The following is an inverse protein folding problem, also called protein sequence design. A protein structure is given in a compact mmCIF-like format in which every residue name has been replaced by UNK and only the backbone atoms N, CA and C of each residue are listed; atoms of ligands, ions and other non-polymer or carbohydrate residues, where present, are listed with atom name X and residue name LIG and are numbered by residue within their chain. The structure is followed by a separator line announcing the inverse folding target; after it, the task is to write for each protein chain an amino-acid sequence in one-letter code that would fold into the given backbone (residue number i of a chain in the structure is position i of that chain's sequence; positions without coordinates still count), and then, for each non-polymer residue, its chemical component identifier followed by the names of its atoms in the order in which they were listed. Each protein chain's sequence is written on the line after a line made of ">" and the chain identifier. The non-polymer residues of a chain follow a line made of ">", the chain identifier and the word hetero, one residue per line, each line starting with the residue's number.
data_IF_999892365404
#
_entry.id   IF_999892365404
#
_cell.length_a   1.000
_cell.length_b   1.000
_cell.length_c   1.000
_cell.angle_alpha   90.00
_cell.angle_beta   90.00
_cell.angle_gamma   90.00
#
_symmetry.space_group_name_H-M   'P 1'
#
loop_
_entity.id
_entity.type
_entity.pdbx_description
1 polymer ?
#
# COMPACT_ATOMS: atom_id res chain seq x y z
N UNK A 1 84.97 -24.96 -3.19
CA UNK A 1 84.53 -25.54 -2.12
C UNK A 1 83.09 -24.25 -1.73
N UNK A 2 82.26 -24.03 -2.62
CA UNK A 2 81.07 -23.15 -2.50
C UNK A 2 79.59 -23.78 -2.53
N UNK A 3 79.36 -23.71 -1.31
CA UNK A 3 77.70 -24.08 -0.66
C UNK A 3 76.92 -23.08 -1.05
N UNK A 4 76.02 -23.27 -1.84
CA UNK A 4 74.80 -22.54 -1.94
C UNK A 4 73.36 -22.54 -1.44
N UNK A 5 73.25 -21.42 -0.85
CA UNK A 5 72.04 -21.70 0.25
C UNK A 5 70.73 -21.24 -0.99
N UNK A 6 70.22 -22.26 -0.67
CA UNK A 6 68.53 -22.05 -1.41
C UNK A 6 67.81 -21.38 -0.73
N UNK A 7 67.22 -20.09 -0.54
CA UNK A 7 66.13 -19.76 0.30
C UNK A 7 64.74 -19.93 -0.29
N UNK A 8 63.91 -20.91 0.48
CA UNK A 8 62.73 -21.26 0.29
C UNK A 8 61.74 -20.24 0.24
N UNK A 9 61.31 -19.34 -0.41
CA UNK A 9 60.22 -18.09 -0.21
C UNK A 9 59.01 -19.02 -0.49
N UNK A 10 57.92 -18.95 1.23
CA UNK A 10 56.75 -19.64 1.68
C UNK A 10 55.66 -18.25 1.05
N UNK A 11 54.77 -18.42 0.16
CA UNK A 11 53.94 -17.48 -0.19
C UNK A 11 52.42 -17.94 0.42
N UNK A 12 52.32 -17.79 2.06
CA UNK A 12 50.86 -17.26 2.60
C UNK A 12 50.09 -16.89 1.78
N UNK A 13 49.23 -17.81 1.30
CA UNK A 13 47.95 -17.00 0.47
C UNK A 13 47.02 -16.51 1.43
N UNK A 14 46.52 -15.62 2.14
CA UNK A 14 45.29 -15.37 2.66
C UNK A 14 44.35 -15.40 2.13
N UNK A 15 43.41 -16.37 2.58
CA UNK A 15 41.90 -16.63 2.36
C UNK A 15 41.17 -15.47 3.44
N UNK A 16 40.31 -14.56 2.31
CA UNK A 16 39.47 -13.79 2.69
C UNK A 16 38.19 -14.27 3.02
N UNK A 17 37.64 -14.29 3.79
CA UNK A 17 36.28 -14.91 3.97
C UNK A 17 35.49 -14.10 3.27
N UNK A 18 34.45 -14.09 2.47
CA UNK A 18 33.81 -13.44 1.57
C UNK A 18 32.12 -13.72 2.78
N UNK A 19 31.70 -12.43 3.92
CA UNK A 19 31.20 -12.67 4.17
C UNK A 19 29.66 -12.17 3.49
N UNK A 20 28.32 -13.31 3.91
CA UNK A 20 26.95 -13.12 3.09
C UNK A 20 26.67 -11.90 3.68
N UNK A 21 26.67 -10.72 2.56
CA UNK A 21 25.62 -9.12 2.96
C UNK A 21 24.37 -9.81 3.08
N UNK A 22 23.62 -9.45 4.45
CA UNK A 22 22.31 -9.98 5.04
C UNK A 22 21.78 -8.53 3.73
N UNK A 23 20.83 -9.01 2.84
CA UNK A 23 19.82 -7.65 2.44
C UNK A 23 18.89 -7.62 3.23
N UNK A 24 18.77 -6.19 4.25
CA UNK A 24 17.18 -6.31 4.89
C UNK A 24 16.19 -6.03 4.30
N UNK A 25 15.31 -6.99 3.96
CA UNK A 25 14.02 -6.78 3.19
C UNK A 25 13.30 -5.63 3.58
N UNK A 26 13.06 -4.73 3.04
CA UNK A 26 12.05 -4.06 3.70
C UNK A 26 10.50 -4.16 3.52
N UNK A 27 10.03 -3.86 4.47
CA UNK A 27 8.28 -4.62 4.36
C UNK A 27 7.69 -4.37 3.11
N UNK A 28 7.00 -4.71 2.62
CA UNK A 28 6.36 -4.96 1.17
C UNK A 28 5.14 -3.57 2.12
N UNK A 29 4.80 -2.37 0.98
CA UNK A 29 3.91 -1.60 1.28
C UNK A 29 2.46 -2.19 1.11
N UNK A 30 1.72 -2.11 2.30
CA UNK A 30 0.27 -2.24 2.41
C UNK A 30 -0.27 -2.39 1.59
N UNK A 31 -0.54 -1.83 0.25
CA UNK A 31 -1.43 -2.02 -1.09
C UNK A 31 -0.60 -3.28 -1.75
N UNK A 32 0.69 -3.92 -1.82
CA UNK A 32 1.03 -5.62 -2.10
C UNK A 32 0.37 -6.26 -1.18
N UNK A 33 -0.55 -6.36 -0.23
CA UNK A 33 -0.77 -7.52 0.53
C UNK A 33 -2.23 -7.39 0.21
N UNK A 34 -2.64 -6.58 -0.75
CA UNK A 34 -4.48 -6.89 -0.67
C UNK A 34 -4.49 -8.26 -2.20
N UNK A 35 -5.20 -8.77 -1.86
CA UNK A 35 -5.81 -9.86 -3.25
C UNK A 35 -6.26 -8.85 -4.14
N UNK A 36 -6.11 -8.76 -5.38
CA UNK A 36 -6.78 -8.61 -6.25
C UNK A 36 -8.36 -8.79 -6.64
N UNK A 37 -9.39 -8.63 -7.25
CA UNK A 37 -10.96 -9.06 -7.34
C UNK A 37 -12.30 -8.35 -7.03
N UNK A 38 -13.25 -8.87 -7.12
CA UNK A 38 -14.79 -7.93 -7.25
C UNK A 38 -14.80 -7.64 -4.87
N UNK A 39 -14.78 -6.87 -5.06
CA UNK A 39 -14.75 -6.20 -3.67
C UNK A 39 -16.04 -5.10 -3.48
N UNK A 40 -16.30 -5.51 -2.15
CA UNK A 40 -18.05 -5.01 -1.42
C UNK A 40 -17.81 -4.14 -0.72
N UNK A 41 -18.17 -2.54 -0.78
CA UNK A 41 -17.78 -2.02 0.23
C UNK A 41 -19.57 -1.53 1.45
N UNK A 42 -19.70 -1.83 2.38
CA UNK A 42 -20.37 -1.53 2.95
C UNK A 42 -20.05 -0.24 4.40
N UNK A 43 -20.94 0.86 3.60
CA UNK A 43 -20.92 2.12 4.66
C UNK A 43 -21.44 1.79 6.08
N UNK A 44 -20.80 2.24 7.55
CA UNK A 44 -20.78 2.01 8.88
C UNK A 44 -21.93 3.08 9.07
N UNK A 45 -23.12 2.83 10.09
CA UNK A 45 -23.63 3.91 10.65
C UNK A 45 -25.05 4.57 9.87
N UNK A 46 -24.74 4.94 8.64
CA UNK A 46 -26.29 4.96 7.81
C UNK A 46 -27.39 3.97 7.89
N UNK A 47 -28.00 4.50 8.80
CA UNK A 47 -29.45 4.17 8.48
C UNK A 47 -30.32 4.53 8.36
N UNK A 48 -29.92 4.85 6.62
CA UNK A 48 -30.86 5.41 5.31
C UNK A 48 -30.41 4.52 4.97
N UNK A 49 -31.58 4.11 3.76
CA UNK A 49 -32.23 3.50 2.97
C UNK A 49 -31.05 2.61 1.68
N UNK A 50 -30.15 3.64 1.79
CA UNK A 50 -29.26 3.71 0.93
C UNK A 50 -27.97 3.18 1.39
N UNK A 51 -27.97 1.83 2.14
CA UNK A 51 -26.87 1.46 2.70
C UNK A 51 -26.47 -0.12 1.43
N UNK A 52 -27.11 0.18 0.73
CA UNK A 52 -26.68 -0.76 -0.81
C UNK A 52 -25.19 -1.16 -0.93
N UNK A 53 -24.73 -2.21 -0.47
CA UNK A 53 -23.47 -2.21 -1.01
C UNK A 53 -23.04 -1.91 -2.54
N UNK A 54 -21.75 -1.47 -2.26
CA UNK A 54 -21.41 -1.04 -3.95
C UNK A 54 -20.17 -1.96 -4.59
N UNK A 55 -20.20 -2.47 -5.02
CA UNK A 55 -19.38 -3.75 -5.88
C UNK A 55 -18.60 -2.91 -6.68
N UNK A 56 -17.06 -3.14 -6.69
CA UNK A 56 -16.38 -2.48 -7.74
C UNK A 56 -14.93 -3.56 -7.73
N UNK A 57 -14.65 -3.75 -9.02
CA UNK A 57 -13.24 -4.84 -9.25
C UNK A 57 -12.27 -3.80 -8.82
N UNK A 58 -11.13 -4.53 -7.88
CA UNK A 58 -10.20 -3.79 -7.33
C UNK A 58 -8.83 -4.75 -8.14
N UNK A 59 -7.78 -3.49 -8.62
CA UNK A 59 -6.45 -3.98 -8.72
C UNK A 59 -5.36 -3.83 -8.17
N UNK A 60 -5.80 -2.64 -7.42
CA UNK A 60 -5.30 -2.52 -5.97
C UNK A 60 -5.72 -1.06 -5.16
N UNK A 61 -5.45 -1.08 -3.75
CA UNK A 61 -6.26 -0.36 -2.58
C UNK A 61 -6.21 0.80 -3.44
N UNK A 62 -5.03 1.57 -3.75
CA UNK A 62 -5.51 2.97 -4.38
C UNK A 62 -6.58 3.43 -5.04
N UNK A 63 -7.30 2.41 -5.57
CA UNK A 63 -9.10 3.03 -6.28
C UNK A 63 -9.73 3.30 -5.36
N UNK A 64 -9.55 2.81 -3.46
CA UNK A 64 -10.51 3.60 -2.70
C UNK A 64 -10.09 4.46 -1.78
N UNK A 65 -8.62 5.53 -2.41
CA UNK A 65 -8.73 6.52 -2.36
C UNK A 65 -9.16 7.85 -2.22
N UNK A 66 -9.73 7.98 -3.70
CA UNK A 66 -10.89 8.87 -4.02
C UNK A 66 -12.33 8.45 -4.57
N UNK A 67 -12.66 7.69 -3.74
CA UNK A 67 -14.03 6.86 -3.83
C UNK A 67 -15.59 7.95 -4.60
N UNK A 68 -15.57 9.38 -3.09
CA UNK A 68 -16.40 10.45 -4.13
C UNK A 68 -15.65 11.46 -5.18
N UNK A 69 -14.65 10.98 -5.67
CA UNK A 69 -14.23 11.93 -6.63
C UNK A 69 -13.88 10.96 -7.76
N UNK A 70 -14.44 9.56 -8.46
CA UNK A 70 -13.74 8.72 -8.86
C UNK A 70 -13.89 8.87 -10.32
N UNK A 71 -14.21 9.90 -10.76
CA UNK A 71 -13.67 10.48 -12.14
C UNK A 71 -13.00 12.01 -12.78
N UNK A 72 -12.70 12.61 -11.20
CA UNK A 72 -11.61 13.58 -10.92
C UNK A 72 -9.92 13.04 -11.16
N UNK A 73 -9.11 13.83 -12.11
CA UNK A 73 -8.06 14.17 -12.09
C UNK A 73 -7.63 14.74 -10.49
N UNK A 74 -6.61 14.01 -9.57
CA UNK A 74 -6.51 14.74 -8.52
C UNK A 74 -5.29 14.37 -7.93
N UNK A 75 -4.52 15.53 -7.84
CA UNK A 75 -3.01 15.46 -6.82
C UNK A 75 -3.26 14.69 -5.81
N UNK A 76 -2.57 14.03 -5.79
CA UNK A 76 -2.28 13.35 -4.13
C UNK A 76 -0.62 13.48 -3.35
N UNK A 77 -1.37 12.96 -2.04
CA UNK A 77 -0.22 13.26 -0.89
C UNK A 77 -0.11 12.31 -0.58
N UNK A 78 0.97 11.25 -0.67
CA UNK A 78 1.17 10.21 0.58
C UNK A 78 1.27 10.45 1.89
N UNK A 79 0.45 10.79 2.94
CA UNK A 79 1.26 11.05 4.45
C UNK A 79 1.24 9.80 5.60
N UNK A 80 1.04 8.84 4.90
CA UNK A 80 1.74 6.98 5.61
C UNK A 80 1.63 5.80 4.53
N UNK A 81 1.82 5.33 4.33
CA UNK A 81 2.38 3.91 3.74
C UNK A 81 3.36 2.77 4.44
N UNK A 82 2.80 2.15 5.21
CA UNK A 82 3.09 1.21 5.75
C UNK A 82 2.90 -0.57 5.19
N UNK A 83 2.74 -1.50 5.91
CA UNK A 83 2.55 -2.72 5.73
C UNK A 83 0.93 -3.10 6.13
N UNK A 84 0.34 -2.05 6.75
CA UNK A 84 -1.30 -2.37 7.32
C UNK A 84 -1.90 -0.92 7.06
N UNK A 85 -1.20 0.19 6.85
CA UNK A 85 -1.81 1.41 6.58
C UNK A 85 -1.56 2.70 5.37
N UNK A 86 -2.46 2.94 4.94
CA UNK A 86 -2.28 3.63 3.67
C UNK A 86 -2.97 5.00 3.77
N UNK A 87 -2.19 6.35 4.10
CA UNK A 87 -3.05 7.72 4.26
C UNK A 87 -3.15 8.78 3.39
N UNK A 88 -3.66 8.68 2.79
CA UNK A 88 -3.80 9.82 1.47
C UNK A 88 -4.51 11.10 1.60
N UNK A 89 -3.61 12.15 1.06
CA UNK A 89 -4.33 13.56 0.99
C UNK A 89 -4.55 13.78 -0.67
N UNK A 90 -5.90 14.03 -1.24
CA UNK A 90 -6.04 14.38 -2.71
C UNK A 90 -6.83 15.17 -2.46
N UNK A 91 -6.23 16.69 -3.66
CA UNK A 91 -6.83 18.06 -4.16
C UNK A 91 -7.04 17.70 -5.47
N UNK A 92 -8.58 17.97 -5.84
CA UNK A 92 -9.27 17.42 -7.51
C UNK A 92 -9.75 18.83 -7.68
N UNK A 93 -9.04 20.09 -7.17
CA UNK A 93 -9.34 21.45 -7.61
C UNK A 93 -10.78 22.15 -6.99
N UNK A 94 -11.62 22.40 -8.16
CA UNK A 94 -12.96 22.59 -8.48
C UNK A 94 -13.86 21.69 -8.22
N UNK A 95 -13.54 20.59 -7.97
CA UNK A 95 -14.33 19.19 -7.63
C UNK A 95 -14.23 18.83 -5.96
N UNK A 96 -13.23 19.83 -5.52
CA UNK A 96 -13.18 19.17 -3.78
C UNK A 96 -11.48 18.73 -3.65
N UNK A 97 -11.81 17.63 -2.25
CA UNK A 97 -10.81 17.00 -2.37
C UNK A 97 -10.98 16.36 -0.86
N UNK A 98 -9.93 15.69 -0.40
CA UNK A 98 -10.56 15.31 0.91
C UNK A 98 -9.10 14.46 1.23
N UNK A 99 -8.97 13.18 2.28
CA UNK A 99 -8.47 12.79 3.16
C UNK A 99 -8.73 11.22 3.22
N UNK A 100 -8.34 10.24 3.22
CA UNK A 100 -8.77 8.68 2.85
C UNK A 100 -7.56 8.17 3.98
N UNK A 101 -7.75 7.04 4.83
CA UNK A 101 -7.41 6.35 5.67
C UNK A 101 -7.67 5.21 5.59
N UNK A 102 -6.37 4.08 4.93
CA UNK A 102 -6.98 2.71 4.40
C UNK A 102 -6.51 1.65 5.52
N UNK A 103 -7.07 0.86 6.58
CA UNK A 103 -6.50 0.25 7.19
C UNK A 103 -6.76 -1.11 6.97
N UNK A 104 -5.41 -2.10 6.37
CA UNK A 104 -5.35 -3.49 5.73
C UNK A 104 -5.64 -3.98 6.84
N UNK A 105 -6.65 -5.22 7.38
CA UNK A 105 -7.05 -6.21 8.36
C UNK A 105 -6.58 -7.55 7.75
N UNK A 106 -6.77 -8.29 6.51
CA UNK A 106 -6.12 -9.17 5.71
C UNK A 106 -6.01 -9.05 4.28
N UNK A 107 -5.41 -9.35 3.76
CA UNK A 107 -5.52 -9.53 2.22
C UNK A 107 -6.87 -9.47 1.45
N UNK A 108 -7.72 -9.51 2.48
CA UNK A 108 -8.98 -9.64 1.99
C UNK A 108 -10.39 -8.93 2.25
N UNK A 109 -9.80 -8.01 3.46
CA UNK A 109 -10.39 -6.81 3.91
C UNK A 109 -9.98 -5.60 4.65
N UNK A 110 -10.07 -4.71 4.32
CA UNK A 110 -9.55 -3.21 4.73
C UNK A 110 -11.09 -2.73 5.17
N UNK A 111 -10.60 -1.33 5.71
CA UNK A 111 -11.76 -0.55 6.43
C UNK A 111 -10.51 0.85 5.99
N UNK A 112 -12.13 1.30 5.36
CA UNK A 112 -11.85 2.84 4.61
C UNK A 112 -12.44 3.72 5.66
N UNK A 113 -11.71 4.86 5.42
CA UNK A 113 -12.14 6.23 6.61
C UNK A 113 -12.18 7.52 5.41
N UNK A 114 -12.88 8.14 4.99
CA UNK A 114 -12.82 9.12 3.81
C UNK A 114 -13.31 10.49 4.24
N UNK A 115 -12.88 11.64 4.52
CA UNK A 115 -13.37 12.92 4.49
C UNK A 115 -12.91 14.06 4.06
N UNK A 116 -13.86 15.41 3.30
CA UNK A 116 -13.43 16.09 2.76
C UNK A 116 -14.24 17.26 1.91
N UNK A 117 -14.32 17.56 1.12
CA UNK A 117 -15.45 18.42 0.05
C UNK A 117 -15.68 17.69 -1.26
N UNK A 118 -16.95 17.39 -1.30
CA UNK A 118 -17.41 16.89 -2.81
C UNK A 118 -18.63 17.05 -3.46
N UNK A 119 -18.35 17.91 -4.44
CA UNK A 119 -19.77 18.86 -4.93
C UNK A 119 -19.88 20.24 -4.07
N UNK A 120 -19.19 20.64 -3.87
CA UNK A 120 -19.27 21.74 -2.57
C UNK A 120 -19.85 21.31 -1.13
N UNK A 121 -20.38 20.21 -0.90
CA UNK A 121 -20.06 20.00 0.61
C UNK A 121 -19.83 19.04 1.17
N UNK A 122 -19.56 18.72 2.38
CA UNK A 122 -18.60 18.21 3.16
C UNK A 122 -19.28 16.78 3.33
N UNK A 123 -18.30 15.80 3.13
CA UNK A 123 -18.84 14.24 3.37
C UNK A 123 -17.10 13.53 4.63
N UNK A 124 -18.16 12.82 5.20
CA UNK A 124 -17.43 11.95 6.07
C UNK A 124 -18.10 9.85 5.80
N UNK A 125 -17.20 9.50 5.58
CA UNK A 125 -17.36 8.24 5.08
C UNK A 125 -16.51 7.41 6.24
N UNK A 126 -17.17 5.97 6.74
CA UNK A 126 -16.54 4.75 7.28
C UNK A 126 -17.31 3.71 6.95
N UNK A 127 -16.47 2.81 5.75
CA UNK A 127 -16.34 1.63 4.99
C UNK A 127 -15.77 1.01 5.23
N UNK A 128 -16.44 -0.60 5.50
CA UNK A 128 -15.84 -1.56 5.19
C UNK A 128 -15.89 -2.33 4.02
N UNK A 129 -14.70 -2.74 3.62
CA UNK A 129 -14.07 -3.24 2.25
C UNK A 129 -14.06 -5.06 2.25
N UNK A 130 -14.75 -5.81 1.59
CA UNK A 130 -14.11 -6.97 1.61
C UNK A 130 -14.44 -7.53 -0.07
N UNK A 131 -13.35 -8.26 0.35
CA UNK A 131 -12.61 -9.20 -1.29
C UNK A 131 -13.86 -10.03 -0.70
N UNK A 132 -15.15 -10.26 -2.55
CA UNK A 132 -16.02 -11.28 -2.41
C UNK A 132 -15.91 -12.72 -3.49
N UNK A 133 -14.59 -12.07 -4.00
CA UNK A 133 -13.94 -13.07 -5.30
C UNK A 133 -13.22 -12.48 -6.89
N UNK A 134 -13.50 -13.28 -7.67
CA UNK A 134 -12.54 -12.80 -9.01
C UNK A 134 -13.77 -12.05 -9.18
N UNK A 135 -12.82 -10.66 -10.40
CA UNK A 135 -14.09 -9.50 -11.76
C UNK A 135 -15.03 -10.49 -12.26
N UNK A 136 -16.12 -10.21 -12.10
CA UNK A 136 -16.91 -10.51 -13.61
C UNK A 136 -16.45 -9.84 -14.55
#
# INVERSE_FOLDING_TARGET
>A
MTIGLRAMTCAFAMLVPASPSAVLALPAPATANVEPGEWELRERGSERESNRPRRLCLSHLRQLVQLRHPRASCKQLTLEHSATRLSVSYDCGGAGGGRTDLRVETPRLAQVRSQGIADGAPFAVDMEARRMGVCR
#
